data_IF_660965148240
#
_entry.id   IF_660965148240
#
_cell.length_a   1.000
_cell.length_b   1.000
_cell.length_c   1.000
_cell.angle_alpha   90.00
_cell.angle_beta   90.00
_cell.angle_gamma   90.00
#
_symmetry.space_group_name_H-M   'P 1'
#
loop_
_entity.id
_entity.type
_entity.pdbx_description
1 polymer ?
#
# COMPACT_ATOMS: atom_id res chain seq x y z
N UNK A 1 -6.01 9.21 11.22
CA UNK A 1 -7.20 8.25 11.02
C UNK A 1 -6.96 6.80 10.28
N UNK A 2 -6.43 6.91 9.29
CA UNK A 2 -5.18 5.73 8.02
C UNK A 2 -4.24 4.93 8.53
N UNK A 3 -3.53 5.80 9.25
CA UNK A 3 -2.34 5.04 9.90
C UNK A 3 -3.07 4.03 11.27
N UNK A 4 -4.13 4.27 12.44
CA UNK A 4 -4.92 3.44 13.29
C UNK A 4 -5.48 2.34 12.37
N UNK A 5 -5.84 2.30 11.44
CA UNK A 5 -6.85 1.19 10.24
C UNK A 5 -5.28 0.14 9.98
N UNK A 6 -4.35 0.45 10.01
CA UNK A 6 -3.56 0.03 9.12
C UNK A 6 -2.28 -1.36 10.27
N UNK A 7 -1.97 -0.12 11.16
CA UNK A 7 -0.77 -0.37 12.51
C UNK A 7 -1.25 -1.41 12.70
N UNK A 8 -2.65 -2.20 13.43
CA UNK A 8 -2.75 -3.11 14.25
C UNK A 8 -2.70 -4.07 13.04
N UNK A 9 -2.50 -4.19 11.98
CA UNK A 9 -2.86 -5.01 10.86
C UNK A 9 -1.19 -5.57 9.99
N UNK A 10 -0.39 -4.69 10.67
CA UNK A 10 1.34 -5.21 10.09
C UNK A 10 1.55 -6.35 9.46
N UNK A 11 1.13 -7.08 10.83
CA UNK A 11 1.09 -8.52 11.25
C UNK A 11 0.92 -9.86 10.06
N UNK A 12 -0.08 -9.12 9.98
CA UNK A 12 -0.92 -10.04 8.61
C UNK A 12 -0.49 -9.59 7.15
N UNK A 13 0.17 -7.99 7.12
CA UNK A 13 0.73 -7.83 5.96
C UNK A 13 2.01 -8.48 5.98
N UNK A 14 2.83 -8.92 7.43
CA UNK A 14 4.61 -9.72 7.47
C UNK A 14 4.08 -10.93 6.70
N UNK A 15 3.18 -11.93 7.57
CA UNK A 15 2.71 -13.49 7.02
C UNK A 15 2.54 -12.97 5.57
N UNK A 16 1.57 -12.40 5.11
CA UNK A 16 1.47 -12.67 3.71
C UNK A 16 2.72 -12.32 3.01
N UNK A 17 3.18 -11.54 3.31
CA UNK A 17 4.53 -10.94 2.51
C UNK A 17 5.60 -12.27 2.47
N UNK A 18 5.74 -12.92 3.89
CA UNK A 18 6.42 -13.88 3.91
C UNK A 18 5.93 -15.38 3.42
N UNK A 19 5.02 -15.56 3.18
CA UNK A 19 4.29 -16.46 2.43
C UNK A 19 4.40 -16.61 0.73
N UNK A 20 4.35 -15.13 0.18
CA UNK A 20 4.71 -14.56 -1.13
C UNK A 20 6.25 -14.87 -1.25
N UNK A 21 7.19 -14.35 -0.48
CA UNK A 21 8.47 -14.43 -0.83
C UNK A 21 9.07 -15.62 -0.73
N UNK A 22 8.49 -16.84 0.27
CA UNK A 22 8.44 -18.12 -0.03
C UNK A 22 7.80 -18.90 -0.70
N UNK A 23 6.72 -18.81 -0.75
CA UNK A 23 6.36 -20.37 -1.78
C UNK A 23 5.65 -19.66 -3.09
N UNK A 24 5.96 -18.53 -3.80
CA UNK A 24 5.48 -18.10 -5.16
C UNK A 24 6.18 -18.96 -5.97
N UNK A 25 6.13 -19.23 -6.87
CA UNK A 25 7.00 -19.93 -8.09
C UNK A 25 8.29 -19.66 -8.39
N UNK A 26 8.70 -17.91 -8.41
CA UNK A 26 9.89 -17.40 -8.61
C UNK A 26 10.19 -16.81 -6.89
N UNK A 27 9.51 -17.88 -5.49
CA UNK A 27 10.37 -17.25 -4.58
C UNK A 27 11.28 -18.65 -3.90
N UNK A 28 11.39 -18.39 -2.86
CA UNK A 28 12.92 -19.21 -1.93
C UNK A 28 12.61 -20.43 -1.72
N UNK A 29 11.44 -21.17 -1.96
CA UNK A 29 10.85 -22.23 -1.42
C UNK A 29 9.97 -22.36 -2.61
N UNK A 30 10.20 -22.79 -4.02
CA UNK A 30 8.53 -22.41 -4.47
C UNK A 30 7.73 -23.83 -4.13
N UNK A 31 6.04 -23.59 -3.79
CA UNK A 31 5.27 -24.66 -3.42
C UNK A 31 3.42 -24.47 -4.12
N UNK A 32 3.46 -24.92 -4.90
CA UNK A 32 2.23 -24.09 -6.20
C UNK A 32 1.17 -25.13 -4.71
N UNK A 33 1.34 -25.78 -3.24
CA UNK A 33 0.05 -25.72 -2.72
C UNK A 33 -0.29 -24.39 -1.79
N UNK A 34 0.96 -24.25 -0.85
CA UNK A 34 0.92 -23.38 0.04
C UNK A 34 0.68 -22.01 -0.62
N UNK A 35 1.35 -21.53 -2.18
CA UNK A 35 1.04 -20.52 -2.96
C UNK A 35 -0.67 -20.23 -2.89
N UNK A 36 -1.19 -20.83 -2.62
CA UNK A 36 -3.10 -20.75 -2.71
C UNK A 36 -3.03 -20.01 -1.47
N UNK A 37 -2.55 -20.08 -0.24
CA UNK A 37 -3.00 -18.90 0.63
C UNK A 37 -2.72 -17.39 0.18
N UNK A 38 -1.67 -16.94 -0.65
CA UNK A 38 -0.97 -15.80 -1.35
C UNK A 38 -2.56 -14.73 -1.92
N UNK A 39 -3.34 -15.67 -2.65
CA UNK A 39 -4.38 -14.54 -3.14
C UNK A 39 -5.04 -14.36 -2.31
N UNK A 40 -5.77 -15.79 -1.53
CA UNK A 40 -7.01 -15.25 -0.59
C UNK A 40 -6.79 -14.09 0.50
N UNK A 41 -5.62 -14.24 1.06
CA UNK A 41 -4.93 -13.45 2.09
C UNK A 41 -4.84 -12.28 1.42
N UNK A 42 -4.31 -11.55 0.39
CA UNK A 42 -4.08 -10.18 -0.24
C UNK A 42 -5.44 -9.60 -0.54
N UNK A 43 -6.17 -10.72 -1.38
CA UNK A 43 -7.57 -9.70 -2.03
C UNK A 43 -9.23 -10.00 -0.89
N UNK A 44 -8.30 -10.61 0.12
CA UNK A 44 -9.93 -10.49 0.90
C UNK A 44 -9.37 -10.60 2.33
N UNK A 45 -8.51 -11.45 3.24
CA UNK A 45 -8.29 -11.10 4.45
C UNK A 45 -7.30 -9.36 5.08
N UNK A 46 -6.79 -9.45 3.85
CA UNK A 46 -6.12 -7.90 4.77
C UNK A 46 -7.11 -7.09 4.32
N UNK A 47 -7.95 -6.56 3.22
CA UNK A 47 -8.76 -5.56 3.05
C UNK A 47 -9.67 -5.99 4.57
N UNK A 48 -10.38 -7.21 4.51
CA UNK A 48 -11.38 -6.72 5.84
C UNK A 48 -10.81 -6.79 7.06
N UNK A 49 -9.42 -7.18 7.29
CA UNK A 49 -8.94 -6.45 8.49
C UNK A 49 -9.00 -4.94 8.59
N UNK A 50 -8.70 -4.29 7.88
CA UNK A 50 -8.73 -2.90 7.34
C UNK A 50 -9.82 -2.37 7.81
N UNK A 51 -10.54 -2.86 6.84
CA UNK A 51 -12.41 -2.62 6.92
C UNK A 51 -12.65 -2.86 8.55
N UNK A 52 -12.62 -4.10 9.24
CA UNK A 52 -12.24 -4.04 10.61
C UNK A 52 -12.48 -2.96 11.28
N UNK A 53 -10.88 -2.93 11.28
CA UNK A 53 -9.99 -1.91 12.45
C UNK A 53 -10.89 -0.57 11.85
N UNK A 54 -11.23 -0.35 10.77
CA UNK A 54 -11.87 0.99 10.62
C UNK A 54 -12.71 1.13 11.04
N UNK A 55 -13.57 -0.11 10.78
CA UNK A 55 -14.88 0.42 11.61
C UNK A 55 -15.33 0.80 12.89
N UNK A 56 -14.30 -0.53 13.30
CA UNK A 56 -13.87 -0.77 15.28
C UNK A 56 -13.66 0.80 15.72
N UNK A 57 -12.70 1.35 14.56
CA UNK A 57 -12.56 3.25 15.49
C UNK A 57 -13.73 4.10 15.24
N UNK A 58 -14.67 3.72 14.50
CA UNK A 58 -16.15 4.39 14.51
C UNK A 58 -17.12 4.32 15.64
N UNK A 59 -17.73 2.75 16.03
CA UNK A 59 -18.44 2.16 16.78
C UNK A 59 -18.16 1.05 16.98
N UNK A 60 -16.64 0.59 17.89
CA UNK A 60 -16.54 -0.39 18.66
C UNK A 60 -16.51 -1.99 18.04
N UNK A 61 -16.91 -2.88 18.78
CA UNK A 61 -16.50 -4.57 18.25
C UNK A 61 -17.37 -4.43 16.88
N UNK A 62 -18.98 -3.65 17.01
CA UNK A 62 -20.68 -3.51 16.05
C UNK A 62 -20.02 -2.94 14.91
N UNK A 63 -19.59 -1.58 15.08
CA UNK A 63 -18.71 -0.99 14.30
C UNK A 63 -18.03 -1.84 13.13
N UNK A 64 -16.87 -2.40 13.66
CA UNK A 64 -15.76 -3.29 13.42
C UNK A 64 -16.49 -4.79 12.16
N UNK A 65 -17.74 -5.22 12.47
CA UNK A 65 -18.16 -6.50 12.35
C UNK A 65 -18.70 -5.58 11.37
N UNK A 66 -19.79 -5.09 11.43
CA UNK A 66 -20.62 -4.23 9.77
C UNK A 66 -19.62 -3.26 8.55
N UNK A 67 -17.89 -2.95 9.36
CA UNK A 67 -17.14 -2.85 8.79
C UNK A 67 -16.55 -3.78 7.70
N UNK A 68 -16.57 -4.95 8.26
CA UNK A 68 -15.83 -6.22 7.63
C UNK A 68 -16.66 -6.60 6.55
N UNK A 69 -18.35 -6.49 6.69
CA UNK A 69 -19.56 -7.39 6.42
C UNK A 69 -19.41 -5.95 4.60
N UNK A 70 -19.76 -5.13 4.52
CA UNK A 70 -19.10 -4.09 3.81
C UNK A 70 -18.14 -4.00 3.00
N UNK A 71 -17.12 -4.50 3.48
CA UNK A 71 -15.68 -4.50 2.97
C UNK A 71 -15.67 -5.64 1.83
N UNK A 72 -16.32 -6.82 2.40
CA UNK A 72 -16.24 -8.30 1.71
C UNK A 72 -16.99 -7.63 0.51
N UNK A 73 -18.18 -6.90 0.07
CA UNK A 73 -18.94 -6.71 -0.65
C UNK A 73 -18.02 -5.52 -2.03
N UNK A 74 -17.23 -5.18 -1.50
CA UNK A 74 -16.03 -4.55 -2.20
C UNK A 74 -15.21 -5.22 -2.81
N UNK A 75 -14.50 -6.13 -1.89
CA UNK A 75 -13.12 -7.13 -2.45
C UNK A 75 -13.94 -8.06 -3.12
N UNK A 76 -15.06 -8.67 -3.27
CA UNK A 76 -16.02 -9.64 -4.15
C UNK A 76 -15.86 -9.33 -5.41
N UNK A 77 -15.47 -10.44 -6.52
CA UNK A 77 -15.41 -9.23 -7.73
C UNK A 77 -14.35 -8.49 -8.35
N UNK A 78 -13.63 -7.77 -7.59
CA UNK A 78 -12.64 -7.05 -7.92
C UNK A 78 -11.52 -7.34 -8.56
N UNK A 79 -10.93 -6.94 -9.72
CA UNK A 79 -9.74 -7.02 -9.94
C UNK A 79 -8.61 -7.07 -9.46
N UNK A 80 -8.88 -6.41 -8.58
CA UNK A 80 -7.46 -5.78 -7.76
C UNK A 80 -7.86 -6.00 -5.92
N UNK A 81 -6.93 -6.05 -5.30
CA UNK A 81 -6.75 -5.87 -3.71
C UNK A 81 -7.50 -4.89 -3.34
N UNK A 82 -8.99 -4.82 -3.08
CA UNK A 82 -9.54 -3.47 -2.19
C UNK A 82 -9.31 -2.46 -1.27
N UNK A 83 -7.62 -2.51 -0.76
CA UNK A 83 -7.33 -1.82 0.31
C UNK A 83 -8.45 -0.22 0.23
N UNK A 84 -7.91 0.52 -0.87
CA UNK A 84 -8.93 1.83 -1.03
C UNK A 84 -10.38 1.38 -0.46
N UNK A 85 -10.86 0.72 -1.35
CA UNK A 85 -12.57 0.45 -0.80
C UNK A 85 -12.79 -0.20 0.52
N UNK A 86 -11.52 -0.95 1.16
CA UNK A 86 -11.82 -1.20 2.53
C UNK A 86 -11.70 0.08 3.53
N UNK A 87 -11.18 1.00 3.18
CA UNK A 87 -10.65 2.04 3.99
C UNK A 87 -11.28 3.20 4.13
N UNK A 88 -12.59 3.01 2.96
CA UNK A 88 -13.75 3.87 2.69
C UNK A 88 -14.98 2.55 3.28
N UNK A 89 -15.09 1.86 3.25
CA UNK A 89 -15.90 1.16 3.54
C UNK A 89 -16.47 0.56 5.00
N UNK A 90 -15.27 0.40 5.57
CA UNK A 90 -15.51 0.13 7.03
C UNK A 90 -15.82 1.40 7.71
N UNK A 91 -15.29 2.64 7.71
CA UNK A 91 -15.54 3.64 8.54
C UNK A 91 -16.68 3.30 8.17
N UNK A 92 -17.56 4.36 6.58
CA UNK A 92 -18.46 4.22 6.05
C UNK A 92 -19.89 3.70 6.43
N UNK A 93 -19.42 2.17 7.08
CA UNK A 93 -20.52 1.40 7.13
C UNK A 93 -20.84 1.39 9.30
N UNK A 94 -20.16 1.53 9.34
CA UNK A 94 -19.84 1.86 11.41
C UNK A 94 -20.32 3.17 11.58
N UNK A 95 -20.47 4.50 10.07
CA UNK A 95 -21.27 5.62 10.55
C UNK A 95 -22.49 5.37 10.06
N UNK A 96 -22.93 4.62 9.40
CA UNK A 96 -24.35 4.33 9.43
C UNK A 96 -24.86 3.56 10.35
N UNK A 97 -24.40 2.77 10.81
CA UNK A 97 -24.68 1.87 12.02
C UNK A 97 -24.95 2.96 13.62
N UNK A 98 -23.69 4.15 13.63
CA UNK A 98 -24.06 4.98 14.50
C UNK A 98 -24.98 5.71 14.04
N UNK A 99 -25.37 6.10 13.30
CA UNK A 99 -26.69 6.52 12.82
C UNK A 99 -27.71 6.06 12.93
N UNK A 100 -28.24 4.90 12.55
CA UNK A 100 -29.63 3.78 12.59
C UNK A 100 -29.34 3.68 14.46
N UNK A 101 -28.18 3.38 15.26
CA UNK A 101 -28.36 3.35 16.70
C UNK A 101 -29.12 4.74 17.51
N UNK A 102 -28.57 5.87 16.62
CA UNK A 102 -29.39 7.25 17.09
C UNK A 102 -30.60 7.17 16.86
N UNK A 103 -30.79 6.76 15.81
CA UNK A 103 -32.57 7.14 15.35
C UNK A 103 -33.60 5.94 16.39
N UNK A 104 -32.80 4.62 16.52
CA UNK A 104 -33.86 3.96 17.42
C UNK A 104 -33.86 3.16 18.61
N UNK A 105 -32.23 3.71 18.96
CA UNK A 105 -31.61 2.97 20.61
C UNK A 105 -32.38 3.18 21.60
N UNK A 106 -33.16 4.03 21.88
CA UNK A 106 -33.89 4.75 22.79
C UNK A 106 -35.44 3.53 23.14
N UNK A 107 -35.52 3.37 21.54
CA UNK A 107 -37.03 2.77 21.64
C UNK A 107 -36.79 1.17 22.11
N UNK A 108 -35.43 0.75 21.96
CA UNK A 108 -35.51 -0.70 22.43
C UNK A 108 -36.24 -1.46 23.51
N UNK A 109 -37.30 -2.30 23.48
CA UNK A 109 -37.34 -2.31 24.54
C UNK A 109 -36.38 -2.87 25.32
N UNK A 110 -36.20 -3.57 26.72
CA UNK A 110 -35.29 -4.02 27.24
C UNK A 110 -35.54 -5.91 26.68
N UNK A 111 -34.26 -6.42 26.69
CA UNK A 111 -34.24 -7.74 26.61
C UNK A 111 -34.37 -8.29 24.92
N UNK A 112 -34.47 -7.00 24.10
CA UNK A 112 -34.21 -7.38 22.71
C UNK A 112 -33.37 -6.51 22.04
N UNK A 113 -32.39 -5.60 22.99
CA UNK A 113 -31.16 -5.10 22.41
C UNK A 113 -30.30 -5.88 21.70
N UNK A 114 -29.87 -7.78 21.80
CA UNK A 114 -29.19 -8.44 21.44
C UNK A 114 -29.62 -8.78 20.26
N UNK A 115 -31.19 -9.34 19.74
CA UNK A 115 -31.49 -9.17 18.99
C UNK A 115 -31.52 -8.19 17.89
N UNK A 116 -31.98 -6.79 18.72
CA UNK A 116 -31.98 -5.50 16.93
C UNK A 116 -30.62 -5.30 16.76
N UNK A 117 -29.77 -5.24 17.58
CA UNK A 117 -28.19 -4.90 16.99
C UNK A 117 -28.02 -5.87 16.24
N UNK A 118 -28.05 -7.53 16.26
CA UNK A 118 -27.62 -8.57 15.29
C UNK A 118 -28.49 -8.03 14.01
N UNK A 119 -29.61 -8.17 13.96
CA UNK A 119 -30.22 -7.79 13.13
C UNK A 119 -29.52 -6.77 11.98
N UNK A 120 -30.13 -5.30 12.81
CA UNK A 120 -29.65 -4.49 12.24
C UNK A 120 -27.85 -4.10 11.45
N UNK A 121 -26.39 -4.95 12.04
CA UNK A 121 -25.78 -5.07 11.49
C UNK A 121 -25.63 -6.13 10.54
N UNK A 122 -26.44 -7.06 10.12
CA UNK A 122 -26.55 -8.30 9.41
C UNK A 122 -27.58 -7.44 8.61
N UNK A 123 -28.40 -6.49 8.39
CA UNK A 123 -29.75 -6.30 7.83
C UNK A 123 -28.70 -4.80 6.50
N UNK A 124 -28.40 -4.14 8.02
CA UNK A 124 -27.32 -3.07 7.11
C UNK A 124 -26.33 -3.17 6.57
N UNK A 125 -25.55 -4.38 7.34
CA UNK A 125 -24.13 -4.71 6.27
C UNK A 125 -24.66 -5.54 5.50
N UNK A 126 -25.13 -6.24 5.32
CA UNK A 126 -25.73 -6.73 3.50
C UNK A 126 -26.73 -5.34 2.55
N UNK A 127 -26.60 -4.73 3.24
CA UNK A 127 -27.31 -3.30 1.87
C UNK A 127 -26.04 -2.84 1.81
N UNK A 128 -25.00 -2.57 2.79
CA UNK A 128 -23.86 -1.79 2.37
C UNK A 128 -22.80 -2.89 1.72
N UNK A 129 -22.72 -3.86 1.62
CA UNK A 129 -21.92 -4.44 0.78
C UNK A 129 -22.62 -4.78 -0.62
N UNK A 130 -24.20 -4.39 -0.61
CA UNK A 130 -24.22 -4.62 -1.79
C UNK A 130 -24.65 -3.09 -2.40
N UNK A 131 -24.23 -2.09 -1.86
CA UNK A 131 -23.77 -0.93 -2.34
C UNK A 131 -22.49 -0.81 -2.75
N UNK A 132 -21.51 -1.54 -1.60
CA UNK A 132 -20.35 -1.30 -2.09
C UNK A 132 -19.57 -1.52 -3.27
N UNK A 133 -20.39 -2.89 -3.87
CA UNK A 133 -20.24 -3.72 -4.71
C UNK A 133 -20.30 -2.87 -6.25
N UNK A 134 -21.46 -2.36 -6.19
CA UNK A 134 -22.31 -1.95 -7.27
C UNK A 134 -21.86 -0.11 -7.64
N UNK A 135 -21.26 0.70 -6.62
CA UNK A 135 -20.74 1.97 -6.57
C UNK A 135 -19.13 2.25 -6.17
N UNK A 136 -18.62 1.29 -4.98
CA UNK A 136 -17.25 1.51 -5.04
C UNK A 136 -16.34 0.81 -5.97
N UNK A 137 -16.34 -0.30 -5.63
CA UNK A 137 -15.68 -1.20 -7.08
C UNK A 137 -15.62 -0.02 -7.91
N UNK A 138 -16.44 0.15 -9.11
CA UNK A 138 -16.26 0.52 -10.80
C UNK A 138 -16.35 1.90 -10.08
N UNK A 139 -16.11 3.02 -9.24
CA UNK A 139 -15.27 4.19 -8.98
C UNK A 139 -14.13 4.49 -8.72
N UNK A 140 -13.66 3.11 -7.97
CA UNK A 140 -11.75 2.40 -8.09
C UNK A 140 -11.36 2.14 -8.96
N UNK A 141 -12.27 1.13 -10.09
CA UNK A 141 -11.70 0.87 -11.49
C UNK A 141 -11.51 1.80 -12.32
N UNK A 142 -12.82 2.97 -12.11
CA UNK A 142 -12.56 4.14 -13.49
C UNK A 142 -11.19 5.33 -12.47
N UNK A 143 -11.12 5.04 -11.13
CA UNK A 143 -9.90 6.03 -11.31
C UNK A 143 -8.51 5.50 -11.51
N UNK A 144 -8.32 4.12 -11.31
CA UNK A 144 -7.39 3.31 -11.81
C UNK A 144 -7.00 3.53 -13.80
N UNK A 145 -8.34 3.65 -14.14
CA UNK A 145 -8.08 4.16 -15.41
C UNK A 145 -7.70 5.56 -16.01
N UNK A 146 -7.67 6.59 -15.18
CA UNK A 146 -7.48 7.92 -15.25
C UNK A 146 -5.77 7.65 -14.96
N UNK A 147 -5.80 7.04 -13.78
CA UNK A 147 -4.20 6.89 -13.82
C UNK A 147 -3.49 6.19 -14.84
N UNK A 148 -3.73 5.34 -15.24
CA UNK A 148 -3.43 4.49 -16.42
C UNK A 148 -3.37 5.78 -17.95
N UNK A 149 -4.59 6.05 -18.36
CA UNK A 149 -4.52 7.26 -19.08
C UNK A 149 -3.45 8.20 -19.02
N UNK A 150 -2.35 8.40 -17.36
CA UNK A 150 -2.21 9.77 -17.27
C UNK A 150 -0.72 8.82 -17.68
N UNK A 151 0.00 7.75 -16.93
CA UNK A 151 0.86 7.33 -17.01
C UNK A 151 1.72 7.33 -19.18
N UNK A 152 0.32 6.32 -19.13
CA UNK A 152 0.58 6.58 -21.05
C UNK A 152 0.60 7.91 -22.03
N UNK A 153 0.53 8.99 -21.08
CA UNK A 153 0.43 10.05 -21.87
C UNK A 153 2.08 10.74 -21.44
N UNK A 154 2.33 10.59 -20.16
CA UNK A 154 3.62 10.79 -19.97
C UNK A 154 4.69 9.76 -20.66
N UNK A 155 4.64 8.38 -21.29
CA UNK A 155 5.17 7.89 -21.34
C UNK A 155 5.17 7.89 -23.57
N UNK A 156 4.53 8.63 -24.30
CA UNK A 156 4.27 9.03 -25.39
C UNK A 156 4.92 10.17 -25.49
N UNK A 157 4.89 11.24 -24.36
CA UNK A 157 6.02 12.55 -24.50
C UNK A 157 7.13 12.48 -24.07
N UNK A 158 7.87 11.13 -24.22
CA UNK A 158 9.02 11.25 -23.59
C UNK A 158 9.39 11.24 -22.12
N UNK A 159 8.30 11.92 -20.94
CA UNK A 159 8.05 12.05 -19.53
C UNK A 159 8.62 11.13 -18.63
N UNK A 160 9.21 9.78 -19.11
CA UNK A 160 8.78 8.76 -18.31
C UNK A 160 8.96 9.22 -16.58
N UNK A 161 9.99 9.59 -16.35
CA UNK A 161 10.45 9.70 -14.79
C UNK A 161 9.29 10.24 -13.91
N UNK A 162 8.44 11.31 -14.67
CA UNK A 162 7.03 11.76 -14.28
C UNK A 162 5.87 10.91 -13.58
N UNK A 163 5.86 9.60 -14.56
CA UNK A 163 5.48 8.97 -14.22
C UNK A 163 5.21 8.41 -12.58
N UNK A 164 6.33 8.62 -12.23
CA UNK A 164 6.34 8.32 -10.65
C UNK A 164 5.09 8.98 -9.77
N UNK A 165 4.87 10.51 -10.05
CA UNK A 165 4.01 10.95 -9.97
C UNK A 165 2.83 10.06 -9.46
N UNK A 166 2.22 9.08 -10.16
CA UNK A 166 1.17 8.40 -10.83
C UNK A 166 1.44 6.80 -9.83
N UNK A 167 2.49 6.52 -10.13
CA UNK A 167 2.46 5.23 -9.80
C UNK A 167 3.24 4.93 -8.55
N UNK A 168 4.05 5.95 -7.83
CA UNK A 168 3.74 5.72 -6.03
C UNK A 168 2.44 5.61 -5.52
N UNK A 169 1.99 6.70 -5.71
CA UNK A 169 1.03 6.97 -5.25
C UNK A 169 0.01 5.39 -5.21
N UNK A 170 0.25 5.24 -6.60
CA UNK A 170 -1.27 4.29 -7.41
C UNK A 170 -0.69 2.47 -6.27
N UNK A 171 1.07 2.75 -5.98
CA UNK A 171 1.16 1.27 -5.69
C UNK A 171 1.07 1.03 -4.04
N UNK A 172 0.99 2.17 -3.43
CA UNK A 172 0.42 2.82 -1.55
C UNK A 172 -1.04 2.10 -1.80
N UNK A 173 -1.76 2.46 -2.90
CA UNK A 173 -3.49 2.47 -3.03
C UNK A 173 -3.36 0.97 -3.60
N UNK A 174 -2.54 0.45 -4.10
CA UNK A 174 -2.69 -1.22 -4.80
C UNK A 174 -3.80 -0.70 -6.02
N UNK A 175 -3.61 0.39 -6.74
CA UNK A 175 -4.23 0.74 -7.74
C UNK A 175 -2.84 0.46 -9.33
N UNK A 176 -1.90 0.11 -8.80
CA UNK A 176 -0.81 0.31 -9.80
C UNK A 176 -0.98 -1.34 -11.04
N UNK A 177 -1.92 -2.23 -10.63
CA UNK A 177 -1.96 -3.48 -11.19
C UNK A 177 -2.67 -2.82 -13.06
N UNK A 178 -3.33 -1.73 -13.52
CA UNK A 178 -3.84 -1.73 -14.56
C UNK A 178 -2.96 -0.78 -15.19
N UNK A 179 -1.78 0.10 -14.77
CA UNK A 179 -0.69 0.87 -15.02
C UNK A 179 0.58 -0.05 -15.10
N UNK A 180 0.57 -1.32 -14.91
CA UNK A 180 1.90 -2.13 -14.99
C UNK A 180 1.45 -3.62 -15.76
N UNK A 181 -0.04 -3.54 -15.88
CA UNK A 181 -0.26 -4.93 -16.66
C UNK A 181 -0.79 -4.35 -17.73
N UNK A 182 -1.53 -3.08 -17.89
CA UNK A 182 -2.02 -2.24 -18.84
C UNK A 182 -1.27 -1.87 -19.66
N UNK A 183 -0.30 -1.21 -19.30
CA UNK A 183 0.63 -0.03 -20.11
C UNK A 183 1.95 -0.38 -20.09
N UNK A 184 2.54 -0.37 -18.88
CA UNK A 184 4.31 -0.76 -18.76
C UNK A 184 4.85 -2.38 -19.21
N UNK A 185 4.18 -3.18 -19.11
CA UNK A 185 4.54 -5.00 -19.68
C UNK A 185 3.85 -4.82 -21.21
N UNK A 186 2.96 -4.68 -21.96
CA UNK A 186 2.99 -4.70 -23.20
C UNK A 186 4.00 -3.85 -24.02
N UNK A 187 4.00 -2.55 -23.80
CA UNK A 187 4.90 -1.86 -24.37
C UNK A 187 6.58 -1.80 -23.76
N UNK A 188 6.71 -2.37 -23.03
CA UNK A 188 8.36 -2.98 -22.36
C UNK A 188 8.39 -3.96 -23.05
N UNK A 189 8.02 -5.33 -23.27
CA UNK A 189 7.74 -6.46 -24.09
C UNK A 189 8.10 -5.91 -25.73
N UNK A 190 7.65 -4.90 -26.44
CA UNK A 190 7.79 -4.25 -27.33
C UNK A 190 9.06 -3.62 -27.63
N UNK A 191 9.45 -2.75 -26.38
CA UNK A 191 10.71 -2.36 -26.67
C UNK A 191 11.76 -3.58 -26.84
N UNK A 192 11.96 -4.71 -25.57
CA UNK A 192 12.34 -5.85 -26.05
C UNK A 192 12.74 -6.30 -27.44
N UNK A 193 11.75 -6.54 -27.62
CA UNK A 193 11.78 -6.89 -29.28
C UNK A 193 12.83 -6.14 -30.32
N UNK A 194 12.75 -4.30 -29.62
CA UNK A 194 13.40 -4.00 -31.02
C UNK A 194 14.80 -2.99 -30.43
N UNK A 195 14.93 -2.99 -28.74
CA UNK A 195 16.22 -2.86 -28.31
C UNK A 195 16.74 -3.75 -27.21
N UNK A 196 16.21 -5.05 -27.11
CA UNK A 196 16.94 -6.08 -26.02
C UNK A 196 16.32 -5.16 -25.18
N UNK A 197 15.85 -4.07 -24.65
CA UNK A 197 16.05 -4.19 -22.83
C UNK A 197 14.80 -3.19 -23.01
N UNK A 198 13.97 -2.74 -21.84
CA UNK A 198 13.13 -2.06 -21.65
C UNK A 198 13.21 -1.48 -20.37
N UNK A 199 13.25 0.03 -20.05
CA UNK A 199 13.47 0.99 -18.91
C UNK A 199 11.81 0.96 -17.99
N UNK A 200 11.00 0.61 -18.98
CA UNK A 200 9.75 -0.05 -18.40
C UNK A 200 9.09 -0.59 -17.33
N UNK A 201 9.86 -1.70 -17.74
CA UNK A 201 10.06 -2.73 -16.88
C UNK A 201 10.51 -2.27 -15.11
N UNK A 202 11.53 -1.31 -15.30
CA UNK A 202 11.83 -0.40 -13.94
C UNK A 202 11.10 0.40 -13.13
N UNK A 203 9.79 1.02 -13.60
CA UNK A 203 8.83 1.72 -13.26
C UNK A 203 8.26 1.39 -12.23
N UNK A 204 8.04 0.31 -11.84
CA UNK A 204 6.83 -0.52 -10.86
C UNK A 204 7.81 -1.32 -10.59
N UNK A 205 8.45 -2.31 -10.69
CA UNK A 205 9.81 -2.90 -10.01
C UNK A 205 10.66 -2.31 -9.31
N UNK A 206 11.01 -1.22 -8.96
CA UNK A 206 12.47 -0.83 -8.32
C UNK A 206 12.22 -0.73 -6.95
N UNK A 207 13.18 -1.32 -6.29
CA UNK A 207 13.19 -1.97 -4.93
C UNK A 207 13.77 -0.52 -4.11
N UNK A 208 14.33 0.37 -5.05
CA UNK A 208 15.19 1.18 -4.46
C UNK A 208 14.29 2.18 -3.40
N UNK A 209 13.08 2.49 -3.57
CA UNK A 209 12.20 3.72 -3.32
C UNK A 209 11.53 3.23 -2.17
N UNK A 210 11.07 1.95 -1.86
CA UNK A 210 11.02 1.39 -1.04
C UNK A 210 12.12 0.72 0.54
N UNK A 211 13.27 0.56 -0.24
CA UNK A 211 14.26 0.39 0.95
C UNK A 211 14.90 1.50 1.43
N UNK A 212 14.64 2.85 0.47
CA UNK A 212 15.11 3.88 1.07
C UNK A 212 14.14 4.53 1.85
N UNK A 213 13.02 4.31 2.15
CA UNK A 213 11.90 4.90 3.18
C UNK A 213 12.24 3.85 4.05
N UNK A 214 12.19 2.40 4.27
CA UNK A 214 12.61 1.58 5.16
C UNK A 214 13.60 1.76 5.71
N UNK A 215 14.61 1.98 4.90
CA UNK A 215 16.25 2.55 6.19
C UNK A 215 16.01 3.75 6.47
N UNK A 216 15.09 5.04 6.08
CA UNK A 216 15.12 5.85 6.94
C UNK A 216 13.81 5.83 8.14
N UNK A 217 13.12 4.81 7.60
CA UNK A 217 12.46 4.86 9.22
C UNK A 217 13.42 3.80 10.32
N UNK A 218 13.84 2.82 10.01
CA UNK A 218 15.08 2.52 10.77
C UNK A 218 15.95 3.34 11.66
N UNK A 219 16.02 4.35 10.84
CA UNK A 219 17.64 5.38 11.56
C UNK A 219 16.40 6.09 12.48
N UNK A 220 15.50 7.17 11.68
CA UNK A 220 14.94 8.28 11.99
C UNK A 220 13.45 7.73 13.22
N UNK A 221 13.02 6.33 12.87
CA UNK A 221 11.47 6.21 13.09
C UNK A 221 11.48 6.22 14.54
N UNK A 222 10.30 6.17 15.36
CA UNK A 222 10.54 5.71 16.49
C UNK A 222 10.43 4.09 17.05
N UNK A 223 10.81 4.30 18.27
CA UNK A 223 11.42 3.04 18.70
C UNK A 223 10.24 1.89 18.14
N UNK A 224 9.35 1.66 18.56
CA UNK A 224 8.21 1.16 18.09
C UNK A 224 8.08 0.36 16.54
N UNK A 225 8.15 1.36 15.29
CA UNK A 225 8.28 1.49 14.05
C UNK A 225 9.45 0.73 13.58
N UNK A 226 10.59 0.94 14.37
CA UNK A 226 12.35 0.60 14.09
C UNK A 226 12.27 -0.97 14.55
N UNK A 227 11.44 -1.78 15.35
CA UNK A 227 11.27 -2.66 15.60
C UNK A 227 10.44 -3.80 14.56
N UNK A 228 10.19 -3.07 13.73
CA UNK A 228 9.12 -3.70 12.45
C UNK A 228 10.35 -3.81 11.24
N UNK A 229 10.63 -3.03 11.13
CA UNK A 229 11.70 -2.55 9.53
C UNK A 229 12.71 -3.30 9.73
N UNK A 230 13.69 -4.19 10.02
CA UNK A 230 14.24 -5.09 9.73
C UNK A 230 13.87 -6.10 8.70
N UNK A 231 12.47 -7.00 9.44
CA UNK A 231 11.62 -7.75 8.70
C UNK A 231 11.36 -7.33 7.30
N UNK A 232 10.47 -6.01 7.21
CA UNK A 232 10.46 -5.71 5.72
C UNK A 232 11.35 -5.12 5.00
N UNK A 233 12.59 -5.01 5.84
CA UNK A 233 13.74 -5.10 4.66
C UNK A 233 13.48 -6.16 4.02
N UNK A 234 13.75 -7.38 4.74
CA UNK A 234 14.44 -8.77 3.99
C UNK A 234 13.16 -8.97 2.90
N UNK A 235 11.80 -8.78 3.54
CA UNK A 235 10.86 -8.77 2.53
C UNK A 235 10.84 -7.82 1.17
N UNK A 236 11.07 -7.00 1.48
CA UNK A 236 11.09 -6.22 0.47
C UNK A 236 11.84 -6.19 -0.48
N UNK A 237 13.66 -6.34 0.19
CA UNK A 237 14.78 -6.08 -0.89
C UNK A 237 14.73 -7.41 -1.48
N UNK A 238 14.41 -8.74 -0.98
CA UNK A 238 15.33 -10.12 -0.91
C UNK A 238 13.70 -10.90 -1.43
N UNK A 239 12.49 -10.31 -0.78
CA UNK A 239 11.38 -10.94 -1.02
C UNK A 239 10.78 -10.43 -2.23
N UNK A 240 11.26 -8.94 -2.54
CA UNK A 240 10.48 -8.19 -3.64
C UNK A 240 9.00 -8.24 -3.55
N UNK A 241 8.72 -7.89 -1.97
CA UNK A 241 7.51 -7.68 -1.77
C UNK A 241 6.70 -6.20 -1.38
N UNK A 242 6.43 -5.50 -2.66
CA UNK A 242 6.96 -3.72 -2.10
C UNK A 242 5.55 -3.60 -1.56
N UNK A 243 4.46 -4.06 -1.32
CA UNK A 243 3.38 -4.02 -0.58
C UNK A 243 3.61 -3.57 1.33
N UNK A 244 4.84 -4.53 1.41
CA UNK A 244 5.89 -4.54 3.12
C UNK A 244 5.81 -2.99 3.67
N UNK A 245 6.67 -2.11 1.97
CA UNK A 245 6.65 -1.05 2.88
C UNK A 245 5.36 0.24 2.68
N UNK A 246 4.16 -0.02 2.06
CA UNK A 246 2.72 0.68 2.00
C UNK A 246 2.18 1.18 3.47
N UNK A 247 2.29 0.09 4.52
CA UNK A 247 1.99 0.84 5.40
C UNK A 247 2.82 2.18 6.53
N UNK A 248 3.64 1.96 6.20
CA UNK A 248 5.03 2.76 6.51
C UNK A 248 4.43 4.41 5.84
N UNK A 249 4.21 4.09 4.23
CA UNK A 249 3.77 5.41 4.25
C UNK A 249 2.33 5.98 4.42
N UNK A 250 1.20 5.23 4.98
CA UNK A 250 0.39 5.60 5.18
C UNK A 250 0.04 5.80 6.41
N UNK A 251 1.04 5.28 7.37
CA UNK A 251 1.22 6.21 8.45
C UNK A 251 2.01 7.60 8.62
N UNK A 252 2.36 7.87 7.64
CA UNK A 252 3.02 9.22 7.68
C UNK A 252 2.60 9.41 6.02
N UNK A 253 1.83 10.27 5.47
CA UNK A 253 1.13 10.39 4.09
C UNK A 253 2.48 10.91 3.00
N UNK A 254 3.25 11.98 4.01
CA UNK A 254 3.65 12.97 3.09
C UNK A 254 5.15 12.25 3.07
N UNK A 255 5.40 10.95 3.39
CA UNK A 255 6.86 10.61 3.15
C UNK A 255 6.32 9.69 1.59
N UNK A 256 5.54 9.99 1.05
CA UNK A 256 4.83 9.39 -0.24
C UNK A 256 5.63 10.99 -1.89
N UNK A 257 5.96 11.54 -0.79
CA UNK A 257 7.00 12.50 -1.89
C UNK A 257 8.39 11.98 -2.00
N UNK A 258 9.15 11.49 -0.64
CA UNK A 258 10.18 10.97 -0.73
C UNK A 258 10.29 10.05 -1.74
N UNK A 259 9.53 8.86 -1.97
CA UNK A 259 9.03 7.33 -2.76
C UNK A 259 8.94 8.04 -4.53
N UNK A 260 8.13 9.04 -4.41
CA UNK A 260 8.03 9.51 -5.85
C UNK A 260 9.50 10.29 -6.62
N UNK A 261 10.01 11.53 -5.38
CA UNK A 261 11.55 11.78 -5.45
C UNK A 261 12.16 10.71 -6.18
N UNK A 262 12.41 9.42 -5.38
CA UNK A 262 13.72 8.50 -4.97
C UNK A 262 13.31 7.74 -6.71
N UNK A 263 12.18 7.32 -6.78
CA UNK A 263 10.96 7.16 -8.14
C UNK A 263 12.01 7.75 -9.31
N UNK A 264 11.46 8.44 -9.60
CA UNK A 264 11.36 9.82 -10.56
C UNK A 264 13.46 10.02 -10.44
N UNK A 265 14.01 10.11 -9.66
CA UNK A 265 15.49 10.42 -9.95
C UNK A 265 16.23 8.89 -10.53
N UNK A 266 15.84 7.92 -9.87
CA UNK A 266 16.53 6.58 -10.37
C UNK A 266 15.71 6.17 -11.90
N UNK A 267 14.70 6.93 -12.54
CA UNK A 267 14.45 6.85 -13.63
C UNK A 267 15.12 7.71 -14.28
N UNK A 268 14.83 8.75 -14.15
CA UNK A 268 15.72 9.94 -14.92
C UNK A 268 17.70 9.72 -15.05
N UNK A 269 18.23 9.12 -14.03
CA UNK A 269 19.42 8.30 -14.23
C UNK A 269 19.43 7.57 -14.73
N UNK A 270 18.74 5.93 -14.84
CA UNK A 270 18.65 4.99 -15.79
C UNK A 270 18.11 5.08 -17.16
N UNK A 271 17.34 6.32 -17.71
CA UNK A 271 16.98 6.54 -18.76
C UNK A 271 18.06 7.19 -19.51
N UNK A 272 19.02 8.12 -18.46
CA UNK A 272 20.21 8.57 -19.14
C UNK A 272 21.25 7.58 -19.55
N UNK A 273 21.53 6.44 -18.69
CA UNK A 273 22.45 5.51 -19.06
C UNK A 273 22.19 4.36 -20.07
N UNK A 274 20.86 4.65 -20.35
CA UNK A 274 20.01 3.29 -21.04
C UNK A 274 20.28 1.76 -20.42
N UNK A 275 19.85 2.68 -18.87
CA UNK A 275 18.73 1.16 -18.10
C UNK A 275 17.85 0.51 -18.84
N UNK A 276 18.19 -1.00 -18.47
CA UNK A 276 16.86 -1.18 -19.14
C UNK A 276 16.36 -2.96 -18.40
N UNK A 277 15.32 -3.56 -18.25
CA UNK A 277 15.46 -5.33 -17.86
C UNK A 277 14.98 -5.84 -19.29
N UNK A 278 15.59 -7.03 -19.65
CA UNK A 278 15.06 -8.17 -20.57
C UNK A 278 13.52 -8.51 -20.17
N UNK A 279 13.17 -8.57 -19.13
CA UNK A 279 11.78 -8.89 -18.93
C UNK A 279 11.34 -8.63 -17.35
N UNK A 280 10.09 -8.03 -17.38
CA UNK A 280 9.72 -8.27 -15.96
C UNK A 280 10.12 -8.70 -14.77
N UNK A 281 10.61 -7.82 -13.85
CA UNK A 281 11.41 -8.27 -12.61
C UNK A 281 9.78 -8.45 -11.66
N UNK A 282 9.43 -9.81 -11.80
CA UNK A 282 7.91 -10.25 -10.53
C UNK A 282 8.66 -11.47 -9.78
N UNK A 283 8.42 -11.33 -8.09
CA UNK A 283 8.55 -10.11 -7.93
C UNK A 283 9.33 -9.20 -8.09
N UNK A 284 9.45 -8.09 -7.67
CA UNK A 284 10.74 -6.64 -7.66
C UNK A 284 11.20 -6.59 -6.80
N UNK A 285 11.95 -8.09 -6.60
CA UNK A 285 13.35 -8.34 -5.93
C UNK A 285 14.64 -7.44 -6.22
N UNK A 286 15.38 -7.11 -5.82
CA UNK A 286 17.44 -6.96 -6.25
C UNK A 286 17.57 -8.28 -6.79
N UNK A 287 17.24 -9.52 -6.32
CA UNK A 287 17.53 -10.74 -7.02
C UNK A 287 17.03 -10.95 -8.23
N UNK A 288 15.55 -10.97 -8.54
CA UNK A 288 14.96 -10.95 -9.76
C UNK A 288 15.80 -9.46 -10.76
N UNK A 289 15.65 -8.34 -10.05
CA UNK A 289 16.28 -7.17 -10.91
C UNK A 289 17.80 -7.67 -11.34
N UNK A 290 18.56 -8.43 -11.10
CA UNK A 290 19.75 -8.88 -11.24
C UNK A 290 20.01 -10.06 -12.35
N UNK A 291 18.45 -10.73 -12.04
CA UNK A 291 18.46 -12.12 -12.73
C UNK A 291 18.05 -11.42 -14.37
N UNK A 292 16.98 -10.65 -14.40
CA UNK A 292 16.39 -9.93 -15.24
C UNK A 292 17.30 -8.79 -16.33
N UNK A 293 18.36 -8.06 -16.20
CA UNK A 293 19.39 -7.31 -16.54
C UNK A 293 20.02 -8.16 -16.99
N UNK A 294 20.43 -7.66 -18.29
CA UNK A 294 21.23 -7.82 -19.33
C UNK A 294 22.64 -7.83 -18.73
N UNK A 295 23.32 -8.34 -19.28
CA UNK A 295 24.99 -8.78 -18.98
C UNK A 295 25.63 -7.35 -18.65
N UNK A 296 25.49 -6.37 -20.06
CA UNK A 296 26.08 -5.25 -20.16
C UNK A 296 25.25 -3.88 -19.25
N UNK A 297 24.12 -4.59 -18.76
CA UNK A 297 23.36 -3.33 -17.64
C UNK A 297 23.34 -3.34 -16.47
N UNK A 298 23.86 -3.91 -15.57
CA UNK A 298 24.50 -4.34 -14.29
C UNK A 298 24.53 -3.41 -13.81
N UNK A 299 25.87 -2.53 -13.88
CA UNK A 299 26.27 -1.23 -13.55
C UNK A 299 24.31 0.04 -13.81
N UNK A 300 24.24 0.00 -14.55
CA UNK A 300 23.11 1.06 -15.09
C UNK A 300 22.02 0.57 -13.80
N UNK A 301 21.82 -0.58 -14.04
CA UNK A 301 20.79 -1.04 -13.11
C UNK A 301 21.06 -0.77 -11.05
N UNK A 302 22.61 -0.74 -10.50
CA UNK A 302 23.13 -0.79 -9.62
C UNK A 302 22.91 0.98 -9.40
N UNK A 303 23.55 1.61 -10.42
CA UNK A 303 23.18 3.27 -10.00
C UNK A 303 21.93 3.44 -10.05
N UNK A 304 20.78 3.48 -10.94
CA UNK A 304 19.69 3.27 -10.88
C UNK A 304 18.82 2.91 -9.48
N UNK A 305 19.03 1.88 -9.29
CA UNK A 305 18.98 1.72 -7.59
C UNK A 305 19.39 2.09 -6.66
N UNK A 306 20.42 2.32 -6.76
CA UNK A 306 21.55 3.34 -5.78
C UNK A 306 20.96 4.84 -5.44
N UNK A 307 20.87 5.27 -7.05
CA UNK A 307 20.06 6.65 -6.71
C UNK A 307 19.00 6.84 -6.29
N UNK A 308 18.03 6.15 -6.60
CA UNK A 308 16.54 6.30 -6.13
C UNK A 308 16.39 5.68 -4.47
N UNK A 309 17.03 5.03 -3.87
CA UNK A 309 17.40 4.51 -2.67
C UNK A 309 17.96 5.50 -1.72
N UNK A 310 19.14 6.21 -2.18
CA UNK A 310 19.55 7.67 -1.51
C UNK A 310 18.64 9.05 -1.64
N UNK A 311 18.19 9.28 -2.64
CA UNK A 311 17.25 10.17 -2.85
C UNK A 311 16.01 9.71 -1.73
N UNK A 312 15.31 9.28 -1.77
CA UNK A 312 13.91 8.70 -0.98
C UNK A 312 15.02 8.52 0.42
N UNK A 313 15.89 7.82 0.70
CA UNK A 313 16.12 8.15 2.00
C UNK A 313 16.45 9.44 2.67
N UNK A 314 17.45 10.20 2.04
CA UNK A 314 17.17 11.63 2.39
C UNK A 314 16.08 12.44 2.51
N UNK A 315 15.21 12.36 1.49
CA UNK A 315 14.12 12.90 1.84
C UNK A 315 13.08 12.98 3.11
N UNK A 316 12.88 11.09 2.89
CA UNK A 316 12.15 10.30 3.99
C UNK A 316 12.88 10.73 5.62
N UNK A 317 13.96 10.89 5.40
CA UNK A 317 14.71 10.86 6.67
C UNK A 317 14.58 12.46 7.44
N UNK A 318 14.72 14.00 5.92
CA UNK A 318 13.89 15.14 6.29
C UNK A 318 12.72 15.24 7.00
N UNK A 319 11.61 14.49 6.49
CA UNK A 319 10.13 14.52 7.18
C UNK A 319 9.58 14.11 8.25
N UNK A 320 10.92 12.81 8.54
CA UNK A 320 10.61 12.01 9.38
C UNK A 320 11.18 12.90 10.90
N UNK A 321 12.22 13.18 10.69
CA UNK A 321 13.38 14.05 11.71
C UNK A 321 12.03 15.52 12.41
N UNK A 322 11.69 16.10 10.83
CA UNK A 322 11.34 17.51 11.15
C UNK A 322 9.69 17.15 12.34
N UNK A 323 9.14 16.20 12.02
CA UNK A 323 8.13 15.60 12.61
C UNK A 323 8.40 15.27 13.98
N UNK A 324 9.45 14.53 13.97
CA UNK A 324 9.65 14.26 15.28
C UNK A 324 9.64 15.00 16.72
N UNK A 325 10.65 16.36 15.84
CA UNK A 325 11.00 17.20 16.17
C UNK A 325 9.68 18.25 16.87
N UNK A 326 8.67 18.05 16.23
CA UNK A 326 7.55 19.13 16.34
C UNK A 326 6.35 17.98 17.34
N UNK A 327 6.42 17.06 17.12
CA UNK A 327 5.70 16.21 17.93
C UNK A 327 6.83 16.19 19.75
N UNK A 328 7.71 16.06 19.84
CA UNK A 328 8.43 16.31 20.76
C UNK A 328 8.33 17.26 21.69
N UNK A 329 8.32 18.67 20.71
CA UNK A 329 7.52 20.18 21.21
C UNK A 329 6.78 20.06 21.64
N UNK A 330 5.59 19.77 21.01
CA UNK A 330 4.09 19.64 21.61
C UNK A 330 3.80 18.69 22.66
N UNK A 331 4.71 18.30 22.90
CA UNK A 331 4.37 17.05 23.86
C UNK A 331 5.26 17.92 25.16
N UNK A 332 6.27 18.45 25.19
CA UNK A 332 7.11 19.17 25.97
C UNK A 332 5.42 20.56 26.69
N UNK A 333 5.61 20.84 25.40
CA UNK A 333 4.69 22.41 25.76
C UNK A 333 2.77 21.87 26.55
N UNK A 334 2.56 20.66 26.46
CA UNK A 334 1.29 20.02 26.79
C UNK A 334 1.87 19.98 28.51
N UNK A 335 2.88 18.99 28.09
CA UNK A 335 3.23 18.81 29.99
C UNK A 335 3.62 20.02 31.04
N UNK A 336 4.51 21.15 30.26
CA UNK A 336 4.41 22.56 30.80
C UNK A 336 2.89 23.43 31.26
N UNK A 337 1.91 22.95 30.18
CA UNK A 337 0.71 23.64 30.70
C UNK A 337 -0.35 22.88 31.66
N UNK A 338 -0.35 21.30 31.51
CA UNK A 338 -0.33 20.74 32.93
C UNK A 338 0.46 20.99 34.24
N UNK A 339 1.58 21.40 33.82
CA UNK A 339 2.03 21.31 35.33
C UNK A 339 1.50 22.75 35.97
N UNK A 340 1.38 23.96 35.21
CA UNK A 340 0.78 24.91 35.64
C UNK A 340 -0.64 25.42 36.29
N UNK A 341 -1.23 24.15 35.46
CA UNK A 341 -3.23 23.95 36.10
C UNK A 341 -2.80 23.25 37.38
N UNK A 342 -1.85 22.51 37.81
CA UNK A 342 -2.19 21.78 39.42
C UNK A 342 -1.50 22.42 40.50
N UNK A 343 -0.57 23.83 40.17
CA UNK A 343 -0.56 24.74 40.65
C UNK A 343 -2.06 25.92 41.64
#
# INVERSE_FOLDING_TARGET
FLAAMIMPNIGAFIAWGLLTAMFLDVGWFPNATLAKLISPMVSYLLPLLIGYTGGKIVNGVRGGVIGAIATMGVAVGASIPMFLGAMIMGPLAAWVLTLLDRLYGDKIKAGFEMLVDNFTIGIAGMLLAIGGHLVIEPLVSTLMGWMAAGVNFLISHHLLPLASIFVEPAKVLFLNNAVNHGILTPLGTEQVRTTGRSILFMVESNPGPGFGLLLAYLVFGTRKIRESVPGAIIIHLFGGIHEIFFPYVLMKPKVIVATILGAMSGLMVGSAMGAGLVAPASPGSILAWFAMSPRDGYLQMIITFLVATIVTFVVAALIIRRDKVRDEAFEEGTAQNLSLIHI
#
